data_IF_863118352261
#
_entry.id   IF_863118352261
#
_cell.length_a   1.000
_cell.length_b   1.000
_cell.length_c   1.000
_cell.angle_alpha   90.00
_cell.angle_beta   90.00
_cell.angle_gamma   90.00
#
_symmetry.space_group_name_H-M   'P 1'
#
loop_
_entity.id
_entity.type
_entity.pdbx_description
1 polymer ?
#
# COMPACT_ATOMS: atom_id res chain seq x y z
N UNK A 1 -12.15 -114.46 -79.82
CA UNK A 1 -12.73 -115.36 -78.87
C UNK A 1 -13.65 -114.28 -78.12
N UNK A 2 -15.07 -114.54 -78.66
CA UNK A 2 -16.17 -114.65 -77.29
C UNK A 2 -15.70 -114.33 -75.88
N UNK A 3 -16.49 -113.54 -75.32
CA UNK A 3 -18.28 -113.61 -74.98
C UNK A 3 -18.47 -112.33 -74.54
N UNK A 4 -20.14 -111.84 -74.64
CA UNK A 4 -21.08 -111.73 -74.04
C UNK A 4 -21.42 -110.43 -73.26
N UNK A 5 -22.83 -110.32 -73.54
CA UNK A 5 -23.57 -109.40 -72.79
C UNK A 5 -23.84 -108.04 -72.70
N UNK A 6 -24.10 -107.04 -73.42
CA UNK A 6 -25.08 -106.32 -72.93
C UNK A 6 -26.39 -106.07 -73.67
N UNK A 7 -27.28 -106.82 -74.25
CA UNK A 7 -28.51 -106.88 -74.96
C UNK A 7 -30.04 -106.78 -74.20
N UNK A 8 -30.05 -105.91 -73.22
CA UNK A 8 -31.32 -105.28 -73.04
C UNK A 8 -31.50 -103.99 -72.06
N UNK A 9 -32.67 -103.19 -72.44
CA UNK A 9 -32.48 -102.10 -71.64
C UNK A 9 -32.68 -100.46 -72.50
N UNK A 10 -32.11 -100.69 -73.74
CA UNK A 10 -32.77 -99.38 -74.05
C UNK A 10 -34.58 -99.56 -74.89
N UNK A 11 -35.29 -99.18 -73.84
CA UNK A 11 -36.41 -98.67 -74.38
C UNK A 11 -37.53 -97.88 -72.80
N UNK A 12 -36.96 -96.72 -72.10
CA UNK A 12 -37.55 -95.61 -71.24
C UNK A 12 -36.88 -94.86 -70.59
N UNK A 13 -36.45 -93.93 -71.08
CA UNK A 13 -35.78 -92.78 -70.38
C UNK A 13 -35.57 -91.43 -71.05
N UNK A 14 -35.59 -91.16 -72.33
CA UNK A 14 -35.87 -90.27 -73.12
C UNK A 14 -36.60 -88.89 -72.66
N UNK A 15 -37.94 -88.63 -72.03
CA UNK A 15 -38.79 -88.26 -71.43
C UNK A 15 -38.18 -87.40 -70.18
N UNK A 16 -37.49 -88.59 -69.88
CA UNK A 16 -36.95 -88.25 -67.80
C UNK A 16 -35.74 -86.80 -68.29
N UNK A 17 -34.63 -87.38 -68.94
CA UNK A 17 -33.86 -86.50 -69.13
C UNK A 17 -34.14 -84.97 -69.87
N UNK A 18 -35.26 -85.10 -70.42
CA UNK A 18 -35.22 -83.87 -71.32
C UNK A 18 -36.29 -83.18 -70.19
N UNK A 19 -37.02 -83.79 -69.19
CA UNK A 19 -37.84 -83.27 -68.35
C UNK A 19 -36.85 -82.64 -67.19
N UNK A 20 -35.70 -83.16 -66.75
CA UNK A 20 -34.42 -82.60 -66.31
C UNK A 20 -33.84 -81.51 -66.88
N UNK A 21 -33.43 -81.78 -68.05
CA UNK A 21 -32.78 -80.37 -69.18
C UNK A 21 -33.95 -79.35 -68.79
N UNK A 22 -35.30 -79.15 -68.92
CA UNK A 22 -35.92 -78.14 -69.08
C UNK A 22 -36.74 -78.16 -67.15
N UNK A 23 -36.44 -78.75 -66.48
CA UNK A 23 -36.18 -78.45 -64.88
C UNK A 23 -34.78 -77.44 -65.17
N UNK A 24 -33.92 -77.99 -65.19
CA UNK A 24 -32.52 -76.95 -64.63
C UNK A 24 -32.78 -75.75 -65.46
N UNK A 25 -33.12 -75.46 -66.86
CA UNK A 25 -33.21 -74.39 -67.48
C UNK A 25 -34.35 -73.33 -66.34
N UNK A 26 -35.52 -74.08 -66.23
CA UNK A 26 -36.28 -73.54 -65.27
C UNK A 26 -36.03 -73.10 -64.26
N UNK A 27 -35.47 -73.94 -63.20
CA UNK A 27 -34.75 -72.95 -61.99
C UNK A 27 -33.40 -72.31 -62.09
N UNK A 28 -32.84 -72.00 -63.27
CA UNK A 28 -31.92 -70.72 -63.52
C UNK A 28 -32.80 -69.70 -63.80
N UNK A 29 -33.76 -69.91 -64.42
CA UNK A 29 -34.65 -68.58 -64.59
C UNK A 29 -34.90 -68.27 -63.58
N UNK A 30 -35.70 -68.91 -62.54
CA UNK A 30 -36.22 -69.03 -61.42
C UNK A 30 -35.47 -68.41 -60.59
N UNK A 31 -33.96 -68.41 -60.31
CA UNK A 31 -33.18 -68.22 -59.22
C UNK A 31 -33.06 -66.62 -59.59
N UNK A 32 -32.53 -66.13 -60.73
CA UNK A 32 -32.72 -64.81 -61.56
C UNK A 32 -34.29 -64.26 -60.90
N UNK A 33 -35.12 -64.67 -60.54
CA UNK A 33 -36.49 -63.54 -60.20
C UNK A 33 -36.33 -63.09 -58.77
N UNK A 34 -36.26 -61.96 -58.66
CA UNK A 34 -36.21 -61.26 -57.46
C UNK A 34 -37.35 -61.72 -57.03
N UNK A 35 -38.16 -61.77 -57.26
CA UNK A 35 -39.67 -61.73 -56.38
C UNK A 35 -39.91 -63.25 -55.76
N UNK A 36 -39.01 -63.94 -55.91
CA UNK A 36 -39.30 -65.39 -55.30
C UNK A 36 -38.64 -64.96 -53.62
N UNK A 37 -39.56 -66.34 -52.86
CA UNK A 37 -39.14 -65.71 -51.97
C UNK A 37 -37.76 -66.16 -50.90
N UNK A 38 -37.40 -67.43 -52.13
CA UNK A 38 -34.95 -67.27 -52.12
C UNK A 38 -34.12 -65.96 -52.00
N UNK A 39 -35.18 -65.71 -53.62
CA UNK A 39 -34.99 -64.00 -53.77
C UNK A 39 -35.12 -62.84 -52.99
N UNK A 40 -35.80 -62.76 -52.16
CA UNK A 40 -36.50 -61.45 -51.15
C UNK A 40 -34.99 -61.90 -49.82
N UNK A 41 -35.17 -63.11 -49.44
CA UNK A 41 -34.54 -63.51 -48.20
C UNK A 41 -32.68 -63.25 -48.69
N UNK A 42 -32.21 -63.57 -49.85
CA UNK A 42 -30.87 -63.04 -50.54
C UNK A 42 -31.21 -61.72 -50.42
N UNK A 43 -31.91 -60.88 -51.00
CA UNK A 43 -31.70 -59.19 -50.86
C UNK A 43 -31.59 -58.83 -49.61
N UNK A 44 -32.44 -59.53 -48.48
CA UNK A 44 -32.54 -58.95 -47.14
C UNK A 44 -31.33 -59.26 -46.24
N UNK A 45 -30.53 -60.50 -46.61
CA UNK A 45 -29.70 -60.73 -45.92
C UNK A 45 -28.23 -59.82 -46.91
N UNK A 46 -28.74 -59.39 -47.87
CA UNK A 46 -27.29 -58.24 -49.01
C UNK A 46 -27.56 -57.15 -48.55
N UNK A 47 -29.10 -56.10 -47.99
CA UNK A 47 -29.09 -55.55 -47.15
C UNK A 47 -28.89 -55.33 -46.15
N UNK A 48 -28.70 -56.30 -44.96
CA UNK A 48 -28.19 -56.58 -43.77
C UNK A 48 -26.37 -56.42 -43.88
N UNK A 49 -26.22 -57.29 -44.75
CA UNK A 49 -25.16 -56.65 -45.02
C UNK A 49 -24.13 -55.48 -45.11
N UNK A 50 -24.75 -55.14 -46.24
CA UNK A 50 -24.28 -53.72 -46.83
C UNK A 50 -24.55 -52.58 -45.64
N UNK A 51 -25.79 -53.00 -44.97
CA UNK A 51 -26.17 -51.77 -43.86
C UNK A 51 -25.34 -52.27 -42.38
N UNK A 52 -24.80 -53.17 -42.57
CA UNK A 52 -23.50 -53.64 -41.39
C UNK A 52 -21.95 -53.04 -41.96
N UNK A 53 -22.29 -52.81 -43.24
CA UNK A 53 -20.71 -52.38 -43.32
C UNK A 53 -20.47 -51.46 -43.90
N UNK A 54 -21.87 -50.64 -44.00
CA UNK A 54 -22.00 -48.98 -44.13
C UNK A 54 -21.87 -48.52 -42.61
N UNK A 55 -22.44 -49.66 -41.56
CA UNK A 55 -22.53 -49.31 -40.20
C UNK A 55 -20.71 -49.31 -40.00
N UNK A 56 -19.72 -50.43 -40.13
CA UNK A 56 -18.41 -50.23 -39.94
C UNK A 56 -18.07 -49.24 -40.82
N UNK A 57 -17.71 -49.18 -41.97
CA UNK A 57 -17.43 -47.90 -42.62
C UNK A 57 -17.15 -46.42 -41.61
N UNK A 58 -18.73 -46.60 -41.41
CA UNK A 58 -18.93 -44.79 -40.59
C UNK A 58 -17.70 -45.42 -38.75
N UNK A 59 -18.13 -46.41 -38.55
CA UNK A 59 -17.23 -46.41 -36.93
C UNK A 59 -15.63 -46.06 -37.76
N UNK A 60 -15.17 -46.69 -38.57
CA UNK A 60 -13.95 -46.64 -39.04
C UNK A 60 -13.48 -45.39 -39.56
N UNK A 61 -14.88 -44.35 -40.01
CA UNK A 61 -14.29 -43.22 -40.56
C UNK A 61 -14.37 -42.12 -39.16
N UNK A 62 -15.08 -42.24 -38.45
CA UNK A 62 -15.04 -41.89 -36.88
C UNK A 62 -13.98 -42.39 -35.85
N UNK A 63 -13.21 -43.20 -36.03
CA UNK A 63 -11.99 -43.36 -35.38
C UNK A 63 -11.13 -42.69 -35.78
N UNK A 64 -11.04 -42.78 -36.94
CA UNK A 64 -10.17 -42.23 -38.02
C UNK A 64 -9.81 -40.88 -38.01
N UNK A 65 -11.23 -40.17 -37.72
CA UNK A 65 -11.06 -38.78 -37.27
C UNK A 65 -11.13 -38.96 -35.39
N UNK A 66 -11.18 -38.88 -34.59
CA UNK A 66 -10.62 -39.16 -33.19
C UNK A 66 -9.06 -39.32 -33.37
N UNK A 67 -8.50 -40.30 -34.12
CA UNK A 67 -7.10 -40.67 -34.19
C UNK A 67 -6.37 -39.67 -34.79
N UNK A 68 -7.26 -38.82 -35.82
CA UNK A 68 -6.57 -37.61 -36.50
C UNK A 68 -6.41 -36.05 -35.03
N UNK A 69 -7.79 -36.29 -34.59
CA UNK A 69 -7.72 -35.08 -33.42
C UNK A 69 -7.23 -35.34 -32.31
N UNK A 70 -6.69 -36.77 -31.65
CA UNK A 70 -5.35 -37.04 -30.92
C UNK A 70 -4.53 -36.78 -30.84
N UNK A 71 -3.83 -37.08 -32.50
CA UNK A 71 -2.57 -36.47 -32.55
C UNK A 71 -2.24 -35.29 -32.68
N UNK A 72 -3.67 -34.46 -33.16
CA UNK A 72 -3.23 -32.98 -33.45
C UNK A 72 -2.97 -32.41 -31.77
N UNK A 73 -4.26 -33.04 -31.28
CA UNK A 73 -3.88 -32.46 -29.62
C UNK A 73 -2.35 -33.04 -28.82
N UNK A 74 -1.94 -34.24 -29.17
CA UNK A 74 -0.42 -34.69 -28.69
C UNK A 74 0.33 -34.04 -29.90
N UNK A 75 0.38 -33.21 -31.11
CA UNK A 75 1.33 -32.15 -31.69
C UNK A 75 1.10 -30.85 -31.18
N UNK A 76 0.33 -30.61 -30.88
CA UNK A 76 0.10 -28.75 -29.74
C UNK A 76 0.87 -29.13 -28.20
N UNK A 77 0.26 -30.38 -27.57
CA UNK A 77 1.00 -30.52 -26.38
C UNK A 77 2.54 -30.78 -26.38
N UNK A 78 2.96 -31.31 -27.54
CA UNK A 78 4.52 -31.28 -27.72
C UNK A 78 5.19 -30.34 -28.06
N UNK A 79 4.42 -29.65 -28.96
CA UNK A 79 4.56 -28.01 -29.40
C UNK A 79 4.78 -26.98 -28.09
N UNK A 80 3.96 -27.23 -27.61
CA UNK A 80 3.84 -26.20 -26.32
C UNK A 80 4.97 -26.51 -25.41
N UNK A 81 5.26 -27.91 -25.17
CA UNK A 81 6.19 -28.40 -23.99
C UNK A 81 7.67 -27.97 -24.57
N UNK A 82 7.87 -28.00 -26.09
CA UNK A 82 8.91 -27.78 -26.47
C UNK A 82 9.49 -26.16 -26.49
N UNK A 83 8.11 -25.49 -26.80
CA UNK A 83 8.86 -24.09 -26.46
C UNK A 83 8.53 -23.64 -25.05
N UNK A 84 7.97 -24.44 -24.14
CA UNK A 84 8.44 -23.88 -22.74
C UNK A 84 9.78 -24.51 -21.91
N UNK A 85 10.24 -25.52 -22.77
CA UNK A 85 11.54 -25.79 -22.91
C UNK A 85 12.60 -24.73 -23.01
N UNK A 86 12.03 -24.51 -24.33
CA UNK A 86 12.98 -23.65 -25.24
C UNK A 86 13.02 -21.79 -24.39
N UNK A 87 12.06 -21.78 -23.69
CA UNK A 87 11.61 -20.61 -22.78
C UNK A 87 12.73 -20.97 -21.31
N UNK A 88 12.65 -21.76 -21.21
CA UNK A 88 13.48 -22.23 -19.76
C UNK A 88 15.11 -22.57 -20.05
N UNK A 89 15.50 -22.27 -21.58
CA UNK A 89 17.25 -22.07 -21.87
C UNK A 89 17.70 -20.94 -21.42
N UNK A 90 18.80 -21.01 -20.57
CA UNK A 90 19.45 -20.44 -20.15
C UNK A 90 19.76 -19.13 -21.10
N UNK A 91 20.47 -19.16 -22.61
CA UNK A 91 20.53 -18.38 -23.10
C UNK A 91 19.24 -17.79 -24.20
N UNK A 92 17.78 -18.09 -23.71
CA UNK A 92 16.70 -17.77 -23.82
C UNK A 92 16.08 -16.50 -23.17
N UNK A 93 16.24 -17.27 -21.96
CA UNK A 93 15.80 -16.16 -20.65
C UNK A 93 16.64 -14.99 -20.76
N UNK A 94 18.34 -15.35 -20.99
CA UNK A 94 19.38 -13.79 -21.03
C UNK A 94 18.77 -13.24 -22.14
N UNK A 95 18.35 -13.50 -23.59
CA UNK A 95 17.55 -13.31 -24.70
C UNK A 95 16.59 -12.03 -24.75
N UNK A 96 15.34 -12.99 -23.60
CA UNK A 96 14.33 -12.77 -23.07
C UNK A 96 14.64 -11.05 -22.18
N UNK A 97 15.65 -11.28 -21.47
CA UNK A 97 15.67 -10.23 -20.65
C UNK A 97 16.35 -9.15 -21.57
N UNK A 98 17.14 -9.27 -22.53
CA UNK A 98 17.10 -7.94 -23.52
C UNK A 98 16.12 -7.60 -24.00
N UNK A 99 15.71 -8.46 -24.44
CA UNK A 99 13.94 -8.44 -25.38
C UNK A 99 13.69 -7.16 -24.59
N UNK A 100 13.08 -7.65 -22.92
CA UNK A 100 12.70 -6.71 -22.55
C UNK A 100 13.38 -5.12 -22.14
N UNK A 101 14.48 -5.17 -21.99
CA UNK A 101 15.48 -4.14 -22.10
C UNK A 101 14.99 -3.10 -23.29
N UNK A 102 14.61 -3.54 -24.19
CA UNK A 102 14.56 -3.11 -25.51
C UNK A 102 13.28 -2.51 -25.41
N UNK A 103 12.28 -3.45 -24.77
CA UNK A 103 10.53 -2.48 -24.85
C UNK A 103 11.08 -1.42 -23.36
N UNK A 104 11.61 -1.61 -22.89
CA UNK A 104 11.87 -0.64 -21.76
C UNK A 104 12.58 0.88 -22.05
N UNK A 105 13.31 0.70 -23.10
CA UNK A 105 13.93 1.79 -23.88
C UNK A 105 12.68 2.56 -24.63
N UNK A 106 12.10 1.70 -25.58
CA UNK A 106 10.91 2.19 -26.25
C UNK A 106 9.87 3.15 -25.24
N UNK A 107 9.44 2.52 -24.28
CA UNK A 107 8.64 2.95 -23.25
C UNK A 107 9.32 4.04 -22.60
N UNK A 108 10.80 4.37 -22.49
CA UNK A 108 11.50 5.45 -22.15
C UNK A 108 11.35 6.53 -22.77
N UNK A 109 11.45 6.30 -24.19
CA UNK A 109 11.31 7.29 -25.19
C UNK A 109 10.26 7.97 -24.99
N UNK A 110 9.12 7.24 -25.21
CA UNK A 110 7.49 7.10 -25.06
C UNK A 110 7.61 8.55 -23.86
N UNK A 111 7.84 7.90 -22.83
CA UNK A 111 7.71 8.98 -21.65
C UNK A 111 8.39 10.04 -21.98
N UNK A 112 9.37 10.43 -22.31
CA UNK A 112 10.48 11.41 -22.93
C UNK A 112 9.25 12.62 -23.65
N UNK A 113 9.39 11.94 -24.61
CA UNK A 113 8.28 12.36 -25.57
C UNK A 113 6.87 13.16 -25.20
N UNK A 114 6.42 12.37 -24.04
CA UNK A 114 4.94 12.84 -23.36
C UNK A 114 5.68 14.17 -22.01
N UNK A 115 6.75 14.00 -21.63
CA UNK A 115 7.01 14.77 -20.40
C UNK A 115 7.53 15.94 -21.60
N UNK A 116 8.13 15.96 -22.71
CA UNK A 116 8.27 17.13 -23.64
C UNK A 116 7.15 18.25 -24.06
N UNK A 117 5.88 16.94 -23.88
CA UNK A 117 4.69 17.64 -24.77
C UNK A 117 3.85 18.44 -23.46
N UNK A 118 3.81 17.57 -22.39
CA UNK A 118 3.36 18.34 -20.90
C UNK A 118 3.95 19.34 -20.37
N UNK A 119 5.46 19.63 -20.82
CA UNK A 119 6.06 20.74 -20.39
C UNK A 119 6.05 21.69 -21.38
N UNK A 120 5.84 21.76 -22.83
CA UNK A 120 5.04 22.64 -23.76
C UNK A 120 3.76 23.33 -23.07
N UNK A 121 2.78 21.83 -22.78
CA UNK A 121 1.02 22.49 -22.38
C UNK A 121 1.74 23.40 -21.20
N UNK A 122 2.38 23.03 -20.00
CA UNK A 122 2.70 24.14 -18.92
C UNK A 122 3.18 25.31 -19.09
N UNK A 123 4.11 25.58 -19.81
CA UNK A 123 4.02 26.80 -20.57
C UNK A 123 3.47 27.83 -21.17
N UNK A 124 2.62 26.97 -22.06
CA UNK A 124 1.26 27.56 -22.39
C UNK A 124 0.36 27.89 -21.49
N UNK A 125 -0.17 27.02 -20.39
CA UNK A 125 -0.64 27.62 -19.34
C UNK A 125 -0.07 28.86 -18.16
N UNK A 126 1.13 28.95 -18.01
CA UNK A 126 1.47 30.04 -17.41
C UNK A 126 1.68 31.31 -17.95
N UNK A 127 1.80 31.11 -19.25
CA UNK A 127 2.02 32.09 -20.35
C UNK A 127 0.23 32.68 -20.08
N UNK A 128 -0.53 31.96 -20.19
CA UNK A 128 -2.30 32.02 -20.07
C UNK A 128 -2.40 33.02 -18.91
N UNK A 129 -1.60 32.56 -17.67
CA UNK A 129 -2.19 33.00 -16.61
C UNK A 129 -1.37 34.12 -16.25
N UNK A 130 -0.04 34.58 -16.68
CA UNK A 130 0.61 35.72 -16.68
C UNK A 130 -0.26 36.90 -17.66
N UNK A 131 -0.42 36.34 -18.82
CA UNK A 131 -1.72 37.65 -19.42
C UNK A 131 -3.07 37.78 -18.56
N UNK A 132 -3.73 37.07 -18.05
CA UNK A 132 -4.87 37.54 -17.42
C UNK A 132 -4.02 38.34 -15.96
N UNK A 133 -3.14 37.76 -15.36
CA UNK A 133 -2.68 38.71 -14.43
C UNK A 133 -2.56 40.08 -14.70
N UNK A 134 -1.34 40.40 -15.40
CA UNK A 134 -1.07 41.47 -16.85
C UNK A 134 -2.64 42.32 -17.03
N UNK A 135 -3.23 41.51 -17.66
CA UNK A 135 -4.77 42.11 -18.10
C UNK A 135 -5.76 42.89 -16.45
N UNK A 136 -5.52 41.85 -15.45
CA UNK A 136 -5.92 42.16 -13.99
C UNK A 136 -5.39 43.65 -13.29
N UNK A 137 -4.22 43.18 -13.84
CA UNK A 137 -3.57 44.74 -13.19
C UNK A 137 -3.61 45.98 -14.15
N UNK A 138 -3.51 46.17 -15.37
CA UNK A 138 -4.31 46.99 -15.87
C UNK A 138 -5.27 47.23 -15.47
N UNK A 139 -6.39 46.71 -15.36
CA UNK A 139 -7.72 46.93 -15.02
C UNK A 139 -7.86 47.67 -13.59
N UNK A 140 -6.99 47.27 -12.76
CA UNK A 140 -6.84 47.91 -11.21
C UNK A 140 -6.51 49.21 -11.16
N UNK A 141 -4.85 49.70 -12.52
CA UNK A 141 -4.93 50.85 -12.55
C UNK A 141 -5.53 51.69 -13.40
N UNK A 142 -6.32 51.28 -14.27
CA UNK A 142 -7.07 52.06 -14.35
C UNK A 142 -8.61 52.34 -13.90
N UNK A 143 -8.77 51.79 -12.56
CA UNK A 143 -9.86 51.84 -11.52
C UNK A 143 -9.24 53.08 -10.71
N UNK A 144 -7.69 52.79 -10.35
CA UNK A 144 -7.40 53.99 -8.83
C UNK A 144 -6.96 55.24 -9.82
N UNK A 145 -6.51 55.31 -11.06
CA UNK A 145 -6.58 56.28 -12.20
C UNK A 145 -8.06 57.11 -11.94
N UNK A 146 -9.31 56.07 -12.51
CA UNK A 146 -10.60 56.64 -12.44
C UNK A 146 -11.18 57.20 -10.95
N UNK A 147 -10.56 56.94 -10.05
CA UNK A 147 -10.93 57.02 -8.93
C UNK A 147 -10.40 58.39 -8.17
N UNK A 148 -9.15 58.36 -8.97
CA UNK A 148 -8.46 59.76 -8.02
C UNK A 148 -8.77 60.60 -8.90
N UNK A 149 -9.32 60.62 -10.83
CA UNK A 149 -9.88 62.06 -11.01
C UNK A 149 -10.95 62.40 -10.34
N UNK A 150 -12.08 61.27 -10.18
CA UNK A 150 -13.08 61.48 -9.52
C UNK A 150 -12.95 62.39 -7.98
N UNK A 151 -11.85 61.80 -7.03
CA UNK A 151 -11.69 62.64 -6.16
C UNK A 151 -11.30 63.89 -6.36
N UNK A 152 -10.74 64.27 -7.51
CA UNK A 152 -10.04 65.32 -7.75
C UNK A 152 -11.02 66.65 -8.03
N UNK A 153 -12.15 65.99 -9.27
CA UNK A 153 -13.39 66.69 -9.37
C UNK A 153 -14.31 67.25 -7.89
N UNK A 154 -14.28 66.25 -7.43
CA UNK A 154 -15.52 66.59 -5.84
C UNK A 154 -14.12 67.37 -5.07
N UNK A 155 -12.91 67.66 -4.99
CA UNK A 155 -12.27 68.28 -4.09
C UNK A 155 -12.33 70.00 -4.96
N UNK A 156 -12.30 69.86 -6.29
CA UNK A 156 -12.39 71.36 -7.14
C UNK A 156 -13.54 71.69 -7.00
N UNK A 157 -14.68 70.23 -6.94
CA UNK A 157 -16.04 71.02 -6.71
C UNK A 157 -16.04 72.32 -5.32
N UNK A 158 -16.10 71.41 -4.76
CA UNK A 158 -15.98 71.55 -3.12
C UNK A 158 -15.65 73.14 -2.45
N UNK A 159 -14.15 73.19 -3.66
CA UNK A 159 -12.88 74.16 -3.60
C UNK A 159 -14.15 75.36 -3.81
N UNK A 160 -14.77 75.55 -5.22
CA UNK A 160 -15.63 76.36 -5.93
C UNK A 160 -16.90 76.94 -4.52
N UNK A 161 -17.10 75.65 -4.08
CA UNK A 161 -18.62 76.01 -3.34
C UNK A 161 -17.69 77.10 -1.81
N UNK A 162 -17.33 76.01 -1.08
CA UNK A 162 -16.62 77.24 -0.75
C UNK A 162 -15.79 78.65 -0.74
N UNK A 163 -15.89 78.85 -1.72
CA UNK A 163 -15.32 80.04 -2.84
C UNK A 163 -16.28 80.82 -2.95
N UNK A 164 -17.71 80.66 -3.30
CA UNK A 164 -18.94 80.95 -3.03
C UNK A 164 -19.43 81.64 -1.72
N UNK A 165 -19.15 80.43 -1.00
CA UNK A 165 -19.84 80.54 0.63
C UNK A 165 -18.73 81.89 1.10
N UNK A 166 -17.74 82.62 0.93
CA UNK A 166 -16.89 83.22 0.94
C UNK A 166 -17.31 84.57 0.63
N UNK A 167 -17.70 84.46 -0.50
CA UNK A 167 -18.17 85.88 -1.43
C UNK A 167 -19.58 85.99 -0.92
N UNK A 168 -20.20 85.20 -0.42
CA UNK A 168 -21.84 85.31 -0.24
C UNK A 168 -21.72 85.76 1.44
N UNK A 169 -20.75 85.36 2.18
CA UNK A 169 -20.38 85.91 3.83
C UNK A 169 -19.92 87.39 3.25
N UNK A 170 -18.78 87.71 2.52
CA UNK A 170 -18.37 89.04 2.13
C UNK A 170 -19.63 90.19 2.01
N UNK A 171 -20.42 89.51 0.81
CA UNK A 171 -21.46 90.04 1.01
C UNK A 171 -22.95 90.54 1.46
N UNK A 172 -22.66 89.83 3.29
CA UNK A 172 -23.73 89.85 4.19
C UNK A 172 -23.26 90.85 5.12
N UNK A 173 -21.52 90.85 5.26
CA UNK A 173 -21.07 91.26 5.96
C UNK A 173 -21.43 93.41 5.73
N UNK A 174 -21.18 93.15 4.12
CA UNK A 174 -21.27 94.60 3.55
C UNK A 174 -22.27 95.32 3.63
N UNK A 175 -23.90 94.03 3.79
CA UNK A 175 -24.72 94.48 4.12
C UNK A 175 -25.27 95.10 5.36
N UNK A 176 -24.92 94.29 6.76
CA UNK A 176 -24.81 94.41 8.20
C UNK A 176 -24.00 96.33 8.13
N UNK A 177 -22.95 96.24 7.60
CA UNK A 177 -22.01 97.42 7.73
C UNK A 177 -23.21 98.40 7.24
N UNK A 178 -23.81 98.38 5.80
CA UNK A 178 -24.71 99.42 5.57
C UNK A 178 -26.38 99.38 6.63
N UNK A 179 -26.64 98.53 7.21
CA UNK A 179 -26.93 99.15 8.37
C UNK A 179 -27.23 99.37 9.28
N UNK A 180 -25.84 98.88 9.78
CA UNK A 180 -25.30 99.48 11.28
C UNK A 180 -24.96 101.14 10.98
N UNK A 181 -24.85 101.84 9.64
CA UNK A 181 -24.70 103.16 9.31
C UNK A 181 -25.81 103.90 9.24
N UNK A 182 -26.90 103.26 8.47
CA UNK A 182 -28.07 103.78 8.57
C UNK A 182 -28.49 103.74 10.30
N UNK A 183 -28.58 103.05 10.80
CA UNK A 183 -29.40 103.14 12.05
C UNK A 183 -28.21 103.79 12.86
N UNK A 184 -27.36 103.93 13.21
CA UNK A 184 -26.40 105.53 13.72
C UNK A 184 -26.75 106.72 13.32
N UNK A 185 -27.33 106.92 11.89
CA UNK A 185 -27.75 108.18 11.67
C UNK A 185 -29.15 108.10 12.07
N UNK A 186 -30.20 107.07 12.13
CA UNK A 186 -31.54 107.11 13.38
C UNK A 186 -31.35 107.61 14.56
N UNK A 187 -29.96 107.04 15.20
CA UNK A 187 -30.23 107.42 16.22
C UNK A 187 -29.81 108.99 16.89
N UNK A 188 -28.78 109.50 15.98
CA UNK A 188 -28.37 110.62 15.69
C UNK A 188 -29.44 112.02 15.84
N UNK A 189 -30.85 111.26 14.68
CA UNK A 189 -32.07 112.33 14.71
C UNK A 189 -32.75 112.02 16.07
N UNK A 190 -32.54 110.82 16.52
CA UNK A 190 -33.13 110.48 17.59
C UNK A 190 -33.12 111.68 19.03
N UNK A 191 -31.74 111.57 18.86
CA UNK A 191 -30.42 112.51 20.16
C UNK A 191 -30.96 114.01 20.08
N UNK A 192 -31.24 114.70 19.09
CA UNK A 192 -31.43 115.86 18.56
C UNK A 192 -32.91 116.08 19.08
N UNK A 193 -33.35 115.15 18.75
CA UNK A 193 -35.29 115.42 19.04
C UNK A 193 -34.85 115.07 20.77
N UNK A 194 -34.21 114.13 21.69
CA UNK A 194 -34.43 114.19 22.55
C UNK A 194 -34.13 115.29 23.92
N UNK A 195 -32.95 116.14 23.07
CA UNK A 195 -32.55 117.67 23.48
C UNK A 195 -33.40 118.14 23.75
N UNK A 196 -34.01 118.64 22.81
CA UNK A 196 -35.24 119.70 22.25
C UNK A 196 -36.48 119.09 23.59
N UNK A 197 -36.60 118.08 23.54
CA UNK A 197 -37.72 117.42 24.97
C UNK A 197 -37.17 117.77 26.13
N UNK A 198 -36.01 117.53 26.37
CA UNK A 198 -35.32 117.83 27.95
C UNK A 198 -35.59 119.38 28.65
N UNK A 199 -35.00 120.33 26.98
CA UNK A 199 -35.43 121.80 27.41
C UNK A 199 -36.76 122.19 27.73
N UNK A 200 -38.08 121.43 27.37
CA UNK A 200 -38.72 122.02 27.30
C UNK A 200 -39.19 121.45 28.86
N UNK A 201 -39.13 120.04 29.14
CA UNK A 201 -39.32 119.73 30.50
C UNK A 201 -39.10 120.28 31.74
N UNK A 202 -37.36 121.08 31.66
CA UNK A 202 -36.82 122.07 32.77
C UNK A 202 -37.54 123.02 32.81
N UNK A 203 -37.94 123.94 31.52
CA UNK A 203 -39.38 124.71 32.12
C UNK A 203 -40.01 124.66 32.87
N UNK A 204 -40.89 123.33 32.58
CA UNK A 204 -42.26 122.93 33.04
C UNK A 204 -42.18 122.21 34.94
N UNK A 205 -40.46 121.73 35.00
CA UNK A 205 -40.25 121.34 36.60
C UNK A 205 -39.72 122.60 37.22
N UNK A 206 -39.32 123.20 36.82
CA UNK A 206 -39.26 125.14 37.35
C UNK A 206 -40.40 125.31 37.97
N UNK A 207 -41.26 125.37 37.16
CA UNK A 207 -42.96 126.16 37.53
C UNK A 207 -43.08 124.84 38.65
N UNK A 208 -43.65 123.76 38.43
CA UNK A 208 -43.76 122.78 39.10
C UNK A 208 -43.49 122.92 40.87
N UNK A 209 -41.99 123.25 40.80
CA UNK A 209 -40.99 123.29 42.25
C UNK A 209 -41.49 124.22 42.83
N UNK A 210 -41.82 125.83 42.44
CA UNK A 210 -42.19 126.52 43.00
C UNK A 210 -44.01 126.35 43.67
N UNK A 211 -44.69 125.80 43.25
CA UNK A 211 -46.11 124.89 43.94
C UNK A 211 -45.99 123.71 44.63
N UNK A 212 -44.86 123.07 44.71
CA UNK A 212 -44.69 122.19 45.54
C UNK A 212 -43.66 122.60 46.61
N UNK A 213 -43.38 124.05 46.71
CA UNK A 213 -42.51 124.91 47.87
C UNK A 213 -43.61 125.08 48.52
N UNK A 214 -44.49 125.74 48.46
CA UNK A 214 -45.84 126.62 48.55
C UNK A 214 -46.65 125.60 50.01
N UNK A 215 -46.48 124.27 49.38
CA UNK A 215 -47.02 123.13 49.92
C UNK A 215 -46.48 122.60 50.76
N UNK A 216 -44.95 122.11 51.13
CA UNK A 216 -44.38 121.61 52.01
C UNK A 216 -44.56 122.41 53.05
N UNK A 217 -44.33 123.68 53.33
CA UNK A 217 -44.01 124.53 54.16
C UNK A 217 -45.66 124.49 55.49
N UNK A 218 -46.99 123.91 54.47
CA UNK A 218 -47.94 123.49 55.73
C UNK A 218 -47.74 122.13 55.99
N UNK A 219 -47.30 121.01 55.35
CA UNK A 219 -47.12 119.94 55.60
C UNK A 219 -45.82 119.50 56.80
N UNK A 220 -45.26 120.40 56.87
CA UNK A 220 -44.22 120.10 58.30
C UNK A 220 -44.52 120.52 59.16
N UNK A 221 -45.48 121.30 59.56
CA UNK A 221 -45.98 121.55 60.81
C UNK A 221 -46.85 120.20 61.06
N UNK A 222 -47.41 119.46 60.30
CA UNK A 222 -48.35 118.32 60.76
C UNK A 222 -47.22 117.14 60.98
N UNK A 223 -46.06 116.83 60.68
CA UNK A 223 -45.09 115.38 60.94
C UNK A 223 -43.93 115.72 62.42
N UNK A 224 -44.15 117.05 63.16
CA UNK A 224 -43.73 116.69 64.07
C UNK A 224 -43.89 115.73 65.34
N UNK A 225 -45.72 115.85 65.08
CA UNK A 225 -46.44 115.36 65.93
C UNK A 225 -46.42 113.85 66.30
N UNK A 226 -46.09 112.72 64.66
CA UNK A 226 -46.45 111.60 65.01
C UNK A 226 -44.97 110.99 65.37
N UNK A 227 -43.88 111.37 64.92
CA UNK A 227 -42.54 110.96 65.44
C UNK A 227 -42.70 110.15 66.34
N UNK A 228 -43.31 110.69 67.61
CA UNK A 228 -42.77 110.29 68.83
C UNK A 228 -43.14 109.07 69.43
N UNK A 229 -44.24 108.51 68.56
CA UNK A 229 -44.84 107.32 69.13
C UNK A 229 -44.21 105.79 68.42
N UNK A 230 -43.75 105.71 67.55
CA UNK A 230 -42.75 104.46 67.20
C UNK A 230 -41.81 103.92 67.64
N UNK A 231 -40.77 104.63 68.33
CA UNK A 231 -39.55 104.25 68.74
C UNK A 231 -39.96 103.06 69.68
N UNK A 232 -41.15 102.80 70.56
CA UNK A 232 -41.15 101.93 71.83
C UNK A 232 -41.35 100.73 71.02
N UNK A 233 -41.72 100.10 70.12
CA UNK A 233 -42.55 99.13 69.96
C UNK A 233 -41.12 97.63 69.39
N UNK A 234 -40.31 98.47 68.51
CA UNK A 234 -39.12 97.42 67.69
C UNK A 234 -37.98 96.92 68.89
N UNK A 235 -38.22 97.08 70.21
CA UNK A 235 -37.07 96.40 70.96
C UNK A 235 -37.53 94.81 71.04
N UNK A 236 -38.52 94.79 71.23
CA UNK A 236 -38.87 93.00 72.34
C UNK A 236 -38.88 92.02 70.80
N UNK A 237 -38.71 92.08 69.98
CA UNK A 237 -39.02 90.64 68.82
C UNK A 237 -37.22 89.70 68.76
N UNK A 238 -36.13 90.90 69.09
CA UNK A 238 -35.31 89.92 68.59
C UNK A 238 -34.57 89.24 69.65
N UNK A 239 -35.55 88.53 70.67
CA UNK A 239 -34.47 87.91 71.92
C UNK A 239 -34.98 86.17 71.83
N UNK A 240 -35.92 85.93 70.75
CA UNK A 240 -36.93 84.79 70.62
C UNK A 240 -36.19 83.59 69.73
N UNK A 241 -35.34 83.88 68.77
CA UNK A 241 -34.71 83.05 67.39
C UNK A 241 -33.50 82.26 68.19
N UNK A 242 -32.57 82.27 68.97
CA UNK A 242 -31.23 81.96 69.33
C UNK A 242 -31.10 80.29 70.19
N UNK A 243 -32.57 79.46 70.66
CA UNK A 243 -33.13 78.43 71.43
C UNK A 243 -32.90 77.45 70.80
N UNK A 244 -33.22 77.03 69.18
CA UNK A 244 -34.03 76.00 68.57
C UNK A 244 -32.91 75.17 67.87
N UNK A 245 -31.83 76.11 67.68
CA UNK A 245 -30.62 75.37 66.89
C UNK A 245 -29.59 74.12 67.85
N UNK A 246 -29.81 74.37 69.05
CA UNK A 246 -28.46 73.50 69.65
C UNK A 246 -29.24 72.26 70.27
N UNK A 247 -30.29 71.24 69.44
CA UNK A 247 -31.09 70.47 70.22
C UNK A 247 -30.96 69.49 69.07
N UNK A 248 -30.65 69.92 67.49
CA UNK A 248 -30.45 69.22 66.30
C UNK A 248 -29.25 67.77 66.03
N UNK A 249 -27.90 68.91 66.84
CA UNK A 249 -26.62 68.03 66.91
C UNK A 249 -26.68 66.75 67.56
N UNK A 250 -26.59 66.45 68.76
CA UNK A 250 -26.64 65.63 69.78
C UNK A 250 -26.97 64.09 69.48
N UNK A 251 -27.93 64.27 68.46
CA UNK A 251 -28.52 62.74 67.96
C UNK A 251 -27.70 62.01 66.95
N UNK A 252 -27.15 62.72 66.04
CA UNK A 252 -26.50 62.22 64.78
C UNK A 252 -24.70 61.17 65.46
N UNK A 253 -24.87 61.85 66.68
CA UNK A 253 -23.12 60.95 66.55
C UNK A 253 -23.13 59.66 67.24
N UNK A 254 -24.63 59.32 67.99
CA UNK A 254 -24.78 58.25 68.68
C UNK A 254 -25.12 56.97 67.15
N UNK A 255 -24.95 57.44 66.25
CA UNK A 255 -25.69 56.59 65.77
C UNK A 255 -24.69 55.43 64.62
N UNK A 256 -23.08 56.35 64.66
CA UNK A 256 -22.26 55.91 64.02
C UNK A 256 -21.37 54.81 64.58
N UNK A 257 -20.86 55.35 65.93
CA UNK A 257 -20.09 53.90 66.89
C UNK A 257 -20.89 53.09 67.04
N UNK A 258 -21.69 52.35 66.84
CA UNK A 258 -22.48 50.98 66.58
C UNK A 258 -22.20 49.92 65.59
N UNK A 259 -21.92 50.72 64.62
CA UNK A 259 -21.72 49.65 62.73
C UNK A 259 -20.38 49.15 62.93
N UNK A 260 -19.39 49.80 63.37
CA UNK A 260 -18.09 49.33 63.17
C UNK A 260 -18.07 48.58 64.24
N UNK A 261 -17.89 47.97 65.54
CA UNK A 261 -18.52 47.41 66.29
C UNK A 261 -18.77 45.70 65.70
N UNK A 262 -19.32 45.65 64.68
CA UNK A 262 -19.93 44.46 64.51
C UNK A 262 -19.47 43.77 62.95
N UNK A 263 -18.48 44.47 62.19
CA UNK A 263 -17.84 44.34 61.04
C UNK A 263 -16.68 43.72 61.23
N UNK A 264 -15.96 44.01 62.27
CA UNK A 264 -14.55 43.46 62.48
C UNK A 264 -14.45 41.87 63.48
N UNK A 265 -15.66 41.27 63.97
CA UNK A 265 -15.88 40.55 64.56
C UNK A 265 -16.18 39.48 63.74
N UNK A 266 -16.58 39.47 62.36
CA UNK A 266 -17.25 38.48 61.31
C UNK A 266 -16.04 37.83 60.98
N UNK A 267 -14.59 39.01 60.80
CA UNK A 267 -13.75 38.84 59.61
C UNK A 267 -12.46 37.67 60.13
N UNK A 268 -12.44 38.40 61.45
CA UNK A 268 -11.56 37.45 62.15
C UNK A 268 -11.83 35.84 62.36
N UNK A 269 -12.79 35.64 62.49
CA UNK A 269 -13.13 33.93 62.19
C UNK A 269 -13.07 33.18 60.89
N UNK A 270 -13.38 33.60 59.91
CA UNK A 270 -12.84 32.86 58.49
C UNK A 270 -11.80 32.41 58.53
N UNK A 271 -10.66 33.65 58.23
CA UNK A 271 -8.66 33.65 58.70
C UNK A 271 -8.66 31.95 59.05
N UNK A 272 -8.95 31.83 59.96
CA UNK A 272 -8.33 30.64 61.32
C UNK A 272 -8.90 29.43 60.61
N UNK A 273 -9.72 29.64 60.13
CA UNK A 273 -10.01 27.86 59.30
C UNK A 273 -9.16 27.47 58.13
N UNK A 274 -9.07 28.43 57.31
CA UNK A 274 -8.05 28.20 56.38
C UNK A 274 -6.49 28.13 56.66
N UNK A 275 -5.95 28.48 57.79
CA UNK A 275 -4.60 28.19 57.92
C UNK A 275 -4.37 26.51 58.35
N UNK A 276 -5.39 25.91 58.78
CA UNK A 276 -5.66 24.77 59.49
C UNK A 276 -5.25 23.62 58.49
N UNK A 277 -6.40 23.86 57.39
CA UNK A 277 -6.17 22.95 56.33
C UNK A 277 -5.01 22.47 55.52
N UNK A 278 -4.23 23.79 55.16
CA UNK A 278 -3.22 23.04 54.62
C UNK A 278 -2.09 22.61 55.02
N UNK A 279 -2.18 22.73 56.70
CA UNK A 279 -1.07 21.63 56.90
C UNK A 279 -1.37 20.20 57.20
N UNK A 280 -2.52 19.92 56.85
CA UNK A 280 -2.63 18.29 57.14
C UNK A 280 -2.31 17.73 55.39
N UNK A 281 -2.68 18.71 54.68
CA UNK A 281 -2.62 17.81 53.23
C UNK A 281 -1.12 17.08 52.75
N UNK A 282 -0.15 18.19 53.50
CA UNK A 282 1.35 18.00 53.12
C UNK A 282 1.94 16.79 54.16
N UNK A 283 1.45 16.72 54.85
CA UNK A 283 2.14 15.66 55.81
C UNK A 283 1.82 14.00 55.37
N UNK A 284 0.36 14.18 54.36
CA UNK A 284 0.49 12.60 53.62
C UNK A 284 1.47 12.37 52.72
N UNK A 285 1.65 12.93 52.02
CA UNK A 285 2.19 12.80 51.06
C UNK A 285 3.95 12.57 50.74
N UNK A 286 4.30 12.93 51.78
CA UNK A 286 5.25 12.14 52.17
C UNK A 286 5.93 11.19 53.04
N UNK A 287 4.92 10.26 53.21
CA UNK A 287 4.71 9.05 54.06
C UNK A 287 4.77 8.01 52.99
N UNK A 288 3.99 7.96 51.94
CA UNK A 288 3.56 7.05 50.68
C UNK A 288 4.92 7.04 49.52
N UNK A 289 5.80 7.54 49.38
CA UNK A 289 6.93 6.98 48.69
C UNK A 289 8.28 6.46 49.63
N UNK A 290 8.62 6.16 50.86
CA UNK A 290 9.37 5.47 51.57
C UNK A 290 9.09 4.22 52.03
N UNK A 291 7.95 3.62 51.27
CA UNK A 291 7.62 2.63 51.44
C UNK A 291 7.98 1.36 50.37
N UNK A 292 7.79 1.92 49.42
CA UNK A 292 7.83 0.96 47.81
C UNK A 292 8.99 0.43 47.72
N UNK A 293 10.17 0.88 48.15
CA UNK A 293 11.92 0.79 48.01
C UNK A 293 12.31 -0.31 48.72
N UNK A 294 11.54 -1.13 49.77
CA UNK A 294 12.00 -1.70 50.81
C UNK A 294 11.57 -3.35 50.42
N UNK A 295 11.08 -3.55 49.74
CA UNK A 295 10.17 -4.58 49.07
C UNK A 295 11.21 -5.19 47.96
N UNK A 296 11.99 -4.48 47.28
CA UNK A 296 13.24 -4.85 45.99
C UNK A 296 14.00 -5.64 46.62
N UNK A 297 14.78 -5.17 47.72
CA UNK A 297 15.48 -5.83 48.32
C UNK A 297 15.70 -7.18 48.74
N UNK A 298 13.98 -8.13 49.21
CA UNK A 298 14.27 -9.06 49.87
C UNK A 298 14.28 -10.49 48.85
N UNK A 299 14.22 -9.98 47.16
CA UNK A 299 14.05 -10.82 46.46
C UNK A 299 15.35 -11.40 46.04
N UNK A 300 16.46 -11.13 45.79
CA UNK A 300 17.69 -11.48 45.97
C UNK A 300 18.27 -12.35 46.31
N UNK A 301 17.99 -12.45 47.98
CA UNK A 301 18.69 -13.51 48.89
C UNK A 301 17.88 -14.76 48.75
N UNK A 302 16.86 -15.18 48.44
CA UNK A 302 16.92 -16.27 47.56
C UNK A 302 17.39 -17.25 46.98
N UNK A 303 17.81 -16.92 46.24
CA UNK A 303 18.52 -17.44 45.04
C UNK A 303 19.68 -18.41 45.24
N UNK A 304 20.75 -18.12 46.40
CA UNK A 304 21.53 -18.27 46.59
C UNK A 304 21.90 -19.47 47.66
N UNK A 305 20.68 -19.73 48.54
CA UNK A 305 20.67 -21.01 49.36
C UNK A 305 20.47 -22.35 48.30
N UNK A 306 19.81 -22.25 47.37
CA UNK A 306 19.74 -23.64 46.13
C UNK A 306 20.84 -24.05 45.80
N UNK A 307 22.38 -23.78 45.51
CA UNK A 307 23.07 -23.95 45.29
C UNK A 307 24.11 -25.42 46.04
N UNK A 308 24.32 -24.76 46.91
CA UNK A 308 25.11 -25.87 47.92
C UNK A 308 24.72 -27.00 48.67
N UNK A 309 23.14 -27.44 48.17
CA UNK A 309 22.66 -28.80 48.13
C UNK A 309 23.06 -29.67 47.22
N UNK A 310 23.61 -29.35 46.06
CA UNK A 310 23.79 -30.17 44.81
C UNK A 310 25.00 -30.98 45.06
N UNK A 311 26.06 -30.08 46.16
CA UNK A 311 27.66 -31.04 46.34
C UNK A 311 27.50 -32.53 47.19
N UNK A 312 26.49 -32.59 47.73
CA UNK A 312 26.47 -33.35 48.91
C UNK A 312 26.33 -35.25 48.20
N UNK A 313 25.87 -34.98 46.98
CA UNK A 313 24.94 -36.18 46.55
C UNK A 313 26.63 -37.22 45.45
N UNK A 314 26.98 -36.34 45.31
CA UNK A 314 27.85 -36.60 43.98
C UNK A 314 29.18 -37.28 45.14
N UNK A 315 29.65 -37.24 46.33
CA UNK A 315 30.60 -38.57 46.91
C UNK A 315 30.40 -39.43 47.50
N UNK A 316 29.28 -39.30 47.91
CA UNK A 316 28.40 -41.30 48.29
C UNK A 316 28.65 -42.45 46.72
N UNK A 317 28.73 -41.83 45.37
CA UNK A 317 28.49 -42.83 44.50
C UNK A 317 30.05 -43.20 44.27
N UNK A 318 31.45 -42.78 44.54
CA UNK A 318 32.23 -43.23 44.41
C UNK A 318 32.95 -44.36 44.97
N UNK A 319 32.32 -44.78 46.15
CA UNK A 319 32.94 -45.80 46.59
C UNK A 319 32.33 -47.24 46.68
N UNK A 320 31.17 -47.19 46.25
CA UNK A 320 30.45 -48.76 46.29
C UNK A 320 31.47 -49.24 44.56
N UNK A 321 32.07 -48.58 44.01
CA UNK A 321 32.80 -49.26 42.45
C UNK A 321 33.59 -50.13 42.67
N UNK A 322 34.90 -49.68 43.64
CA UNK A 322 35.95 -50.31 43.86
C UNK A 322 36.00 -51.59 44.26
N UNK A 323 34.69 -51.98 45.41
CA UNK A 323 34.86 -53.29 45.82
C UNK A 323 34.43 -54.70 45.37
N UNK A 324 34.26 -54.07 43.89
CA UNK A 324 33.43 -55.25 42.55
C UNK A 324 35.21 -55.89 42.17
N UNK A 325 36.07 -55.29 41.92
CA UNK A 325 36.89 -55.36 41.08
C UNK A 325 37.83 -56.47 41.44
N UNK A 326 38.20 -56.51 42.75
CA UNK A 326 39.09 -57.41 43.41
C UNK A 326 38.46 -58.96 43.53
N UNK A 327 36.99 -59.25 43.03
CA UNK A 327 36.64 -60.59 43.66
C UNK A 327 37.06 -61.47 41.93
N UNK A 328 37.44 -60.83 41.14
CA UNK A 328 37.89 -61.39 39.41
C UNK A 328 38.68 -61.73 39.04
N UNK A 329 39.90 -61.45 39.82
CA UNK A 329 41.18 -61.68 39.44
C UNK A 329 41.57 -63.32 40.07
N UNK A 330 41.37 -63.58 41.53
CA UNK A 330 41.11 -64.80 42.20
C UNK A 330 40.62 -66.17 40.80
N UNK A 331 39.59 -66.01 40.61
CA UNK A 331 38.97 -66.98 39.40
C UNK A 331 39.67 -67.21 38.13
N UNK A 332 40.64 -66.34 38.33
CA UNK A 332 41.59 -67.18 36.70
C UNK A 332 42.92 -67.88 36.73
N UNK A 333 43.28 -68.30 38.00
CA UNK A 333 44.27 -68.50 38.13
C UNK A 333 43.91 -70.38 38.37
N UNK A 334 42.84 -70.55 39.22
CA UNK A 334 43.02 -71.95 38.88
C UNK A 334 42.52 -72.96 38.02
N UNK A 335 42.18 -72.10 36.65
CA UNK A 335 41.73 -72.28 35.09
C UNK A 335 43.15 -72.82 34.58
N UNK A 336 44.01 -72.79 35.16
CA UNK A 336 45.54 -72.49 34.06
C UNK A 336 46.41 -73.99 34.13
N UNK A 337 46.16 -74.93 35.46
CA UNK A 337 46.98 -76.35 36.06
C UNK A 337 45.97 -77.47 35.24
N UNK A 338 44.63 -77.44 35.21
CA UNK A 338 43.95 -78.57 34.49
C UNK A 338 44.18 -78.92 33.22
N UNK A 339 44.76 -77.89 32.00
CA UNK A 339 44.88 -77.64 30.67
C UNK A 339 46.08 -78.72 30.79
N UNK A 340 47.00 -78.25 31.50
CA UNK A 340 48.58 -78.87 31.11
C UNK A 340 48.51 -80.76 30.83
N UNK A 341 47.40 -81.32 31.53
CA UNK A 341 47.40 -82.61 31.63
C UNK A 341 46.43 -82.76 30.49
N UNK A 342 45.49 -82.57 30.18
CA UNK A 342 45.02 -82.51 28.59
C UNK A 342 45.92 -82.46 27.47
N UNK A 343 46.72 -81.64 27.45
CA UNK A 343 48.12 -81.89 26.65
C UNK A 343 48.95 -82.90 25.94
N UNK A 344 48.68 -83.67 26.75
CA UNK A 344 49.83 -85.18 26.28
C UNK A 344 49.18 -86.10 25.65
N UNK A 345 47.86 -86.47 25.99
CA UNK A 345 47.05 -87.33 25.50
C UNK A 345 46.67 -86.99 24.16
N UNK A 346 46.56 -85.43 24.09
CA UNK A 346 46.32 -85.15 22.41
C UNK A 346 47.10 -85.11 21.65
N UNK A 347 49.03 -85.51 21.91
CA UNK A 347 49.75 -85.37 21.43
C UNK A 347 49.58 -87.05 20.69
N UNK A 348 49.16 -87.84 21.19
CA UNK A 348 49.47 -88.87 20.33
C UNK A 348 48.25 -89.67 19.77
N UNK A 349 47.13 -89.13 19.89
CA UNK A 349 45.78 -88.53 19.25
C UNK A 349 46.13 -88.24 17.89
N UNK A 350 46.88 -87.19 17.87
CA UNK A 350 47.43 -85.75 17.05
C UNK A 350 47.87 -86.59 16.18
N UNK A 351 48.76 -87.68 16.16
CA UNK A 351 49.81 -88.25 14.87
C UNK A 351 49.11 -89.12 14.08
N UNK A 352 48.09 -90.24 14.54
CA UNK A 352 47.29 -90.76 13.90
C UNK A 352 46.12 -90.38 13.23
N UNK A 353 45.89 -88.91 13.96
CA UNK A 353 44.98 -88.16 13.02
C UNK A 353 45.54 -87.04 12.30
N UNK A 354 47.05 -87.09 12.03
CA UNK A 354 47.88 -86.32 10.98
C UNK A 354 47.86 -86.82 10.03
N UNK A 355 48.65 -88.49 10.62
CA UNK A 355 48.75 -89.27 9.05
C UNK A 355 47.11 -89.58 8.15
N UNK A 356 46.02 -89.53 8.80
CA UNK A 356 45.15 -89.76 8.10
C UNK A 356 44.29 -88.50 7.11
N UNK A 357 44.78 -87.54 8.22
CA UNK A 357 44.69 -86.04 7.73
C UNK A 357 45.45 -85.93 6.55
N UNK A 358 46.57 -85.94 6.47
CA UNK A 358 47.62 -86.06 5.35
C UNK A 358 46.90 -86.55 4.04
N UNK A 359 46.94 -87.44 3.90
CA UNK A 359 46.03 -88.42 3.09
C UNK A 359 44.55 -87.47 2.74
N UNK A 360 44.16 -87.18 3.55
CA UNK A 360 42.32 -86.48 3.15
C UNK A 360 43.00 -85.52 3.04
N UNK A 361 44.26 -84.55 3.40
CA UNK A 361 44.34 -83.31 2.71
C UNK A 361 44.97 -83.28 1.23
N UNK A 362 45.40 -84.17 0.98
CA UNK A 362 46.16 -84.70 -0.51
C UNK A 362 45.03 -84.81 -1.60
N UNK A 363 44.37 -85.71 -0.81
CA UNK A 363 42.54 -86.09 -1.92
C UNK A 363 42.14 -84.47 -1.78
N UNK A 364 41.90 -83.97 -0.98
CA UNK A 364 41.29 -82.55 -0.73
C UNK A 364 42.25 -81.38 -1.21
N UNK A 365 43.34 -81.30 -1.54
CA UNK A 365 44.37 -80.66 -2.48
C UNK A 365 43.89 -80.77 -3.74
N UNK A 366 43.49 -81.81 -4.18
CA UNK A 366 43.45 -82.71 -5.91
C UNK A 366 41.83 -81.70 -6.01
N UNK A 367 41.41 -81.91 -5.14
CA UNK A 367 39.94 -81.61 -5.77
C UNK A 367 39.57 -80.06 -5.69
N UNK A 368 40.62 -79.65 -4.07
CA UNK A 368 40.65 -77.87 -4.58
C UNK A 368 41.72 -77.48 -5.79
N UNK A 369 42.35 -78.20 -6.28
CA UNK A 369 42.90 -77.80 -7.12
C UNK A 369 42.12 -77.87 -8.47
N UNK A 370 41.39 -78.76 -8.45
CA UNK A 370 39.77 -79.28 -9.72
C UNK A 370 39.30 -77.86 -10.00
N UNK A 371 38.62 -78.08 -8.15
CA UNK A 371 37.65 -76.89 -7.90
C UNK A 371 38.77 -75.28 -8.62
N UNK A 372 39.25 -74.93 -7.92
CA UNK A 372 40.31 -73.96 -8.49
C UNK A 372 40.11 -73.70 -9.92
N UNK A 373 40.43 -74.67 -10.19
CA UNK A 373 40.75 -74.75 -12.31
C UNK A 373 39.19 -74.13 -12.61
N UNK A 374 38.51 -75.16 -12.05
CA UNK A 374 37.08 -74.66 -12.71
C UNK A 374 36.97 -73.10 -12.32
N UNK A 375 36.98 -72.81 -11.18
CA UNK A 375 36.66 -71.43 -11.00
C UNK A 375 37.42 -70.44 -11.81
N UNK A 376 39.08 -70.57 -11.77
CA UNK A 376 40.13 -69.77 -12.50
C UNK A 376 39.23 -69.47 -13.65
N UNK A 377 38.21 -70.82 -15.08
CA UNK A 377 38.07 -70.72 -16.19
C UNK A 377 36.47 -70.50 -15.87
N UNK A 378 36.04 -70.18 -14.63
CA UNK A 378 34.72 -69.15 -14.76
C UNK A 378 34.74 -68.03 -14.26
N UNK A 379 35.78 -67.57 -13.53
CA UNK A 379 36.27 -66.90 -13.21
C UNK A 379 37.21 -65.57 -14.50
N UNK A 380 37.65 -66.89 -15.72
CA UNK A 380 38.08 -66.01 -17.19
C UNK A 380 36.58 -65.52 -17.55
N UNK A 381 35.62 -66.34 -17.68
CA UNK A 381 34.21 -66.08 -18.55
C UNK A 381 33.50 -64.97 -17.53
N UNK A 382 33.93 -64.89 -16.14
CA UNK A 382 33.31 -64.07 -15.43
C UNK A 382 34.15 -62.63 -15.79
N UNK A 383 35.27 -62.25 -16.63
CA UNK A 383 36.42 -61.45 -16.57
C UNK A 383 35.74 -60.94 -17.83
N UNK A 384 35.70 -62.14 -18.91
CA UNK A 384 35.25 -61.58 -20.44
C UNK A 384 34.29 -60.92 -20.36
N UNK A 385 33.02 -61.67 -19.58
CA UNK A 385 31.31 -60.80 -19.57
C UNK A 385 31.45 -59.76 -18.73
N UNK A 386 32.52 -59.47 -17.98
CA UNK A 386 32.52 -58.43 -17.59
C UNK A 386 33.65 -57.21 -18.50
N UNK A 387 34.11 -57.40 -19.00
CA UNK A 387 35.36 -56.72 -20.10
C UNK A 387 33.78 -56.29 -21.60
N UNK A 388 32.82 -57.33 -21.51
CA UNK A 388 32.13 -56.75 -22.63
C UNK A 388 31.23 -55.66 -22.27
N UNK A 389 30.32 -56.10 -20.89
CA UNK A 389 29.65 -55.18 -20.14
C UNK A 389 30.46 -53.81 -20.10
N UNK A 390 31.78 -53.60 -19.81
CA UNK A 390 32.50 -52.35 -19.66
C UNK A 390 32.59 -52.02 -21.23
N UNK A 391 32.73 -52.55 -21.70
CA UNK A 391 33.19 -52.01 -23.13
C UNK A 391 31.25 -51.60 -23.79
N UNK A 392 30.43 -52.38 -23.59
CA UNK A 392 29.22 -51.83 -23.72
C UNK A 392 28.93 -50.27 -22.79
N UNK A 393 29.36 -50.54 -21.36
CA UNK A 393 28.68 -49.37 -20.91
C UNK A 393 29.59 -48.47 -21.30
N UNK A 394 30.74 -48.18 -22.05
CA UNK A 394 31.90 -47.18 -22.67
C UNK A 394 30.70 -46.64 -23.98
N UNK A 395 30.59 -47.60 -24.57
CA UNK A 395 30.47 -47.46 -25.90
C UNK A 395 28.48 -46.89 -25.70
N UNK A 396 27.87 -47.25 -24.78
CA UNK A 396 26.48 -46.48 -24.49
C UNK A 396 26.72 -45.11 -23.59
N UNK A 397 27.72 -45.44 -23.04
CA UNK A 397 27.99 -43.49 -22.66
C UNK A 397 28.66 -42.55 -23.91
N UNK A 398 29.69 -43.56 -24.63
CA UNK A 398 29.99 -42.60 -26.01
C UNK A 398 28.37 -42.15 -26.48
N UNK A 399 27.78 -43.10 -27.14
CA UNK A 399 26.57 -42.57 -27.69
C UNK A 399 25.30 -41.72 -26.47
N UNK A 400 25.75 -42.06 -25.68
CA UNK A 400 24.58 -41.00 -24.46
C UNK A 400 25.53 -39.35 -24.86
N UNK A 401 27.05 -39.17 -24.90
CA UNK A 401 27.60 -38.36 -24.99
C UNK A 401 27.60 -37.41 -26.09
N UNK A 402 27.56 -38.37 -27.47
CA UNK A 402 27.11 -37.85 -28.67
C UNK A 402 25.89 -36.93 -28.96
N UNK A 403 24.97 -37.90 -28.76
CA UNK A 403 23.23 -37.75 -28.30
C UNK A 403 23.10 -36.30 -27.34
N UNK A 404 23.82 -36.13 -25.75
CA UNK A 404 23.99 -34.79 -25.77
C UNK A 404 24.46 -33.84 -26.25
N UNK A 405 25.39 -33.88 -27.14
CA UNK A 405 26.24 -33.09 -27.98
C UNK A 405 25.51 -32.41 -29.39
N UNK A 406 24.56 -33.53 -29.76
CA UNK A 406 23.53 -33.12 -30.79
C UNK A 406 22.50 -32.42 -30.31
N UNK A 407 21.89 -32.66 -29.50
CA UNK A 407 21.10 -31.97 -28.43
C UNK A 407 21.12 -30.68 -28.48
N UNK A 408 22.62 -30.35 -27.49
CA UNK A 408 23.26 -29.14 -27.37
C UNK A 408 23.14 -27.88 -28.53
N UNK A 409 23.74 -29.25 -30.02
CA UNK A 409 23.91 -28.25 -31.49
C UNK A 409 22.58 -27.57 -31.88
N UNK A 410 21.58 -28.74 -31.55
CA UNK A 410 19.72 -28.49 -32.10
C UNK A 410 19.53 -27.17 -31.10
N UNK A 411 19.59 -27.09 -29.87
CA UNK A 411 19.25 -26.17 -28.87
C UNK A 411 20.10 -24.63 -29.87
N UNK A 412 21.19 -25.05 -29.83
CA UNK A 412 22.10 -23.54 -30.73
C UNK A 412 21.42 -22.93 -31.36
N UNK A 413 21.16 -23.96 -32.70
CA UNK A 413 20.57 -23.83 -34.47
C UNK A 413 19.15 -23.01 -34.02
N UNK A 414 18.64 -23.98 -33.32
CA UNK A 414 17.06 -23.31 -32.99
C UNK A 414 17.11 -21.92 -32.29
N UNK A 415 17.90 -21.82 -31.29
CA UNK A 415 18.19 -20.11 -30.52
C UNK A 415 18.68 -19.14 -31.36
N UNK A 416 19.95 -19.41 -32.43
CA UNK A 416 19.69 -18.71 -33.49
C UNK A 416 18.93 -17.97 -34.62
N UNK A 417 18.03 -19.52 -35.10
CA UNK A 417 16.59 -18.82 -35.55
C UNK A 417 16.03 -17.91 -35.13
N UNK A 418 15.73 -17.85 -33.96
CA UNK A 418 14.76 -17.66 -33.31
C UNK A 418 14.79 -16.01 -32.82
N UNK A 419 16.29 -15.96 -32.42
CA UNK A 419 17.05 -15.11 -31.62
C UNK A 419 17.00 -13.91 -33.71
N UNK A 420 17.52 -14.34 -34.28
CA UNK A 420 17.06 -13.79 -35.90
C UNK A 420 15.83 -13.23 -36.54
N UNK A 421 14.86 -13.95 -36.41
CA UNK A 421 13.36 -14.03 -36.27
C UNK A 421 13.06 -12.22 -35.52
N UNK A 422 12.92 -12.52 -33.98
CA UNK A 422 13.06 -11.75 -33.13
C UNK A 422 13.37 -10.67 -33.22
N UNK A 423 14.71 -10.14 -33.72
CA UNK A 423 15.68 -8.95 -34.47
C UNK A 423 14.98 -8.92 -35.49
N UNK A 424 14.42 -9.80 -36.38
CA UNK A 424 14.31 -9.16 -37.54
C UNK A 424 12.37 -8.28 -36.97
N UNK A 425 11.57 -8.64 -36.71
CA UNK A 425 10.78 -8.10 -36.03
C UNK A 425 10.86 -6.85 -35.08
N UNK A 426 11.63 -6.87 -34.41
CA UNK A 426 12.11 -5.46 -33.74
C UNK A 426 12.61 -4.22 -34.59
N UNK A 427 13.36 -5.00 -35.71
CA UNK A 427 13.30 -3.90 -36.61
C UNK A 427 12.32 -3.46 -37.19
N UNK A 428 11.31 -4.53 -38.14
CA UNK A 428 9.83 -3.87 -38.15
C UNK A 428 8.97 -2.51 -37.44
N UNK A 429 9.33 -3.31 -35.97
CA UNK A 429 8.46 -2.58 -34.93
C UNK A 429 8.84 -1.01 -35.22
N UNK A 430 10.18 -0.91 -35.39
CA UNK A 430 11.32 0.53 -35.25
C UNK A 430 11.39 0.26 -33.85
N UNK A 431 11.88 -0.63 -33.11
CA UNK A 431 12.71 -1.21 -32.20
C UNK A 431 14.26 -1.39 -32.12
N UNK A 432 14.84 -0.90 -31.26
CA UNK A 432 16.06 -0.47 -31.34
C UNK A 432 16.34 -2.46 -31.05
N UNK A 433 16.83 -3.13 -32.03
CA UNK A 433 17.65 -4.64 -31.58
C UNK A 433 18.85 -4.72 -30.88
N UNK A 434 19.51 -3.71 -30.71
CA UNK A 434 20.82 -3.51 -30.18
C UNK A 434 21.04 -4.36 -29.22
N UNK A 435 20.55 -4.41 -27.90
CA UNK A 435 20.72 -5.28 -26.77
C UNK A 435 20.86 -6.93 -27.30
N UNK A 436 19.94 -7.38 -28.46
CA UNK A 436 19.44 -8.47 -28.86
C UNK A 436 21.26 -9.03 -29.49
N UNK A 437 20.96 -8.08 -30.35
CA UNK A 437 22.44 -8.22 -31.17
C UNK A 437 23.88 -8.41 -30.73
N UNK A 438 23.79 -7.65 -29.68
CA UNK A 438 25.25 -7.98 -28.76
C UNK A 438 24.87 -9.16 -27.86
N UNK A 439 23.82 -9.67 -27.85
CA UNK A 439 23.69 -10.76 -27.12
C UNK A 439 23.58 -12.00 -27.52
N UNK A 440 23.29 -12.10 -29.28
CA UNK A 440 23.57 -12.92 -29.96
C UNK A 440 25.02 -12.94 -30.52
N UNK A 441 25.60 -11.82 -30.90
CA UNK A 441 27.06 -11.96 -30.64
C UNK A 441 27.86 -12.70 -29.47
N UNK A 442 27.77 -12.46 -28.43
CA UNK A 442 28.42 -12.85 -27.72
C UNK A 442 27.97 -14.58 -27.29
N UNK A 443 26.59 -14.71 -27.59
CA UNK A 443 26.10 -16.82 -27.57
C UNK A 443 27.39 -17.04 -28.96
N UNK A 444 27.14 -16.58 -30.25
CA UNK A 444 27.89 -17.09 -31.12
C UNK A 444 29.28 -16.94 -30.87
N UNK A 445 30.03 -16.06 -30.03
CA UNK A 445 31.22 -15.99 -29.65
C UNK A 445 32.06 -17.30 -28.97
N UNK A 446 30.27 -17.39 -28.07
CA UNK A 446 30.99 -18.52 -27.28
C UNK A 446 31.02 -20.35 -27.31
N UNK A 447 30.23 -20.43 -28.83
CA UNK A 447 29.94 -21.84 -29.34
C UNK A 447 30.83 -21.88 -30.38
N UNK A 448 31.46 -20.71 -31.18
CA UNK A 448 31.85 -20.53 -32.16
C UNK A 448 33.30 -20.41 -32.22
N UNK A 449 33.53 -21.04 -31.10
CA UNK A 449 35.42 -20.70 -30.57
C UNK A 449 35.63 -22.19 -30.83
N UNK A 450 34.81 -22.75 -31.63
CA UNK A 450 35.18 -24.32 -32.47
C UNK A 450 35.02 -24.18 -34.09
N UNK A 451 34.31 -23.64 -34.59
CA UNK A 451 34.12 -23.93 -35.83
C UNK A 451 33.23 -22.69 -37.10
N UNK A 452 33.25 -22.02 -37.65
CA UNK A 452 32.15 -20.72 -38.34
C UNK A 452 32.24 -19.53 -38.19
N UNK A 453 33.58 -18.42 -38.31
CA UNK A 453 33.32 -17.42 -38.34
C UNK A 453 32.69 -16.18 -39.41
N UNK A 454 32.55 -17.26 -40.36
CA UNK A 454 31.93 -16.71 -41.87
C UNK A 454 30.31 -16.20 -41.52
N UNK A 455 29.48 -16.50 -41.45
CA UNK A 455 27.85 -16.04 -41.13
C UNK A 455 27.75 -15.00 -40.17
N UNK A 456 28.40 -14.68 -39.08
CA UNK A 456 27.91 -13.68 -38.52
C UNK A 456 28.18 -12.26 -39.06
N UNK A 457 28.86 -11.91 -39.71
CA UNK A 457 29.36 -10.96 -40.76
C UNK A 457 28.02 -10.33 -41.58
N UNK A 458 26.98 -11.05 -42.21
CA UNK A 458 26.11 -10.57 -43.17
C UNK A 458 24.88 -9.90 -41.67
N UNK A 459 24.75 -9.94 -40.50
CA UNK A 459 24.15 -9.18 -40.11
C UNK A 459 24.18 -7.80 -39.70
N UNK A 460 25.63 -7.55 -39.64
CA UNK A 460 25.62 -5.77 -39.98
C UNK A 460 25.80 -4.88 -41.01
N UNK A 461 25.30 -5.18 -42.02
CA UNK A 461 24.94 -4.61 -42.96
C UNK A 461 23.31 -4.65 -43.13
#
# INVERSE_FOLDING_TARGET
MRARSSLAEDSKDDGTEDRLALHKKSQERASRWSNTLQGARRLKIEMRKKRLADEEAAKQAVDNEEAAYQKELKKKAIGRALELSRQHGEHFRAFQGNAMLTDIHTDWEEERTLKEELGALEKQREAFHLEQEQQAYRRALEREVAESLEREKKVSETQKERAEQLEEMKRRRLQEIQDEILQGEMLKKKAEEDIIAERTAEVKRREMAQKTLEETVKSNKYFEELKQRERQVEAEQDAAISGWAKRKEEMQEKMQKRSEEIFNAKLATRQRMIDEQARLLQAIHEADETRAEREAAEFKAKEDAKFMAKEEQARLQRQMIEEHRAQQLAMKKANEEARRAEDQRMLQHWHSSFSAMCERDDEDRRRRFKELQDLAAFNRQLAELKAWEVQKAKDDERASMQKRLDRIAHEDADFARTAIETITDMKKSNRSPLPLIKQLKAHLATTMHGEMHDEAKQIDA
#
